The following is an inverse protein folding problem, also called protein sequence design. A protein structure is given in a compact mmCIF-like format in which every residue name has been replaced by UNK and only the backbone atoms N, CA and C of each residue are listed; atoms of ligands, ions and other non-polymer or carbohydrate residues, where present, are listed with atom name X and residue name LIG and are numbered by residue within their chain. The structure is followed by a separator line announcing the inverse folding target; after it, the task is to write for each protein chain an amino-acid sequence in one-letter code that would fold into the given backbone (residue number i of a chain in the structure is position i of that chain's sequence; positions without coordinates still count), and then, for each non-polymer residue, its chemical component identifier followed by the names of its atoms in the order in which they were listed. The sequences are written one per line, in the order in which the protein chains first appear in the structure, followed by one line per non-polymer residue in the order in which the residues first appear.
data_IF_615325072614
#
_entry.id   IF_615325072614
#
_cell.length_a   1.000
_cell.length_b   1.000
_cell.length_c   1.000
_cell.angle_alpha   90.00
_cell.angle_beta   90.00
_cell.angle_gamma   90.00
#
_symmetry.space_group_name_H-M   'P 1'
#
loop_
_entity.id
_entity.type
_entity.pdbx_description
1 polymer ?
#
# COMPACT_ATOMS: atom_id res chain seq x y z
N UNK A 1 -38.50 27.63 11.79
CA UNK A 1 -37.22 28.36 11.76
C UNK A 1 -36.12 27.16 11.55
N UNK A 2 -36.01 26.28 12.90
CA UNK A 2 -34.94 25.20 13.14
C UNK A 2 -34.76 24.38 12.33
N UNK A 3 -36.18 23.51 11.40
CA UNK A 3 -36.26 22.94 10.61
C UNK A 3 -35.93 23.25 9.31
N UNK A 4 -35.69 24.44 8.70
CA UNK A 4 -35.03 24.94 7.72
C UNK A 4 -33.35 24.97 7.84
N UNK A 5 -33.08 26.09 8.79
CA UNK A 5 -31.67 25.55 9.23
C UNK A 5 -31.30 24.58 9.03
N UNK A 6 -31.82 23.00 9.58
CA UNK A 6 -30.86 21.78 9.20
C UNK A 6 -31.34 21.07 8.10
N UNK A 7 -32.39 21.32 7.46
CA UNK A 7 -32.76 21.00 6.30
C UNK A 7 -31.40 21.46 4.97
N UNK A 8 -31.24 23.01 5.11
CA UNK A 8 -30.15 23.86 4.41
C UNK A 8 -28.75 23.20 5.14
N UNK A 9 -28.12 22.77 6.11
CA UNK A 9 -27.22 22.33 6.79
C UNK A 9 -26.77 20.96 6.30
N UNK A 10 -27.73 20.54 6.25
CA UNK A 10 -27.68 18.73 5.65
C UNK A 10 -27.84 18.00 4.23
N UNK A 11 -28.00 19.89 3.67
CA UNK A 11 -28.62 19.75 2.34
C UNK A 11 -29.97 18.56 2.00
N UNK A 12 -30.64 18.56 2.81
CA UNK A 12 -31.85 17.77 2.48
C UNK A 12 -32.78 18.95 1.31
N UNK A 13 -33.13 18.69 0.06
CA UNK A 13 -33.96 19.03 -0.75
C UNK A 13 -35.48 18.41 -0.75
N UNK A 14 -36.07 19.28 -1.62
CA UNK A 14 -37.64 18.47 -1.89
C UNK A 14 -37.05 17.19 -2.92
N UNK A 15 -38.17 16.10 -2.60
CA UNK A 15 -38.98 16.26 -1.35
C UNK A 15 -38.90 15.60 -0.12
N UNK A 16 -37.58 15.54 0.01
CA UNK A 16 -37.56 15.18 1.48
C UNK A 16 -37.51 16.80 2.44
N UNK A 17 -37.71 16.68 3.72
CA UNK A 17 -37.88 17.62 4.51
C UNK A 17 -37.65 16.75 5.92
N UNK A 18 -37.07 18.01 6.95
CA UNK A 18 -36.88 17.72 8.77
C UNK A 18 -38.34 18.10 9.08
N UNK A 19 -39.04 17.06 9.63
CA UNK A 19 -40.07 16.78 10.33
C UNK A 19 -39.94 17.16 11.62
N UNK A 20 -38.50 16.68 12.30
CA UNK A 20 -38.67 16.71 13.74
C UNK A 20 -37.22 17.14 13.97
N UNK A 21 -36.81 17.84 15.68
CA UNK A 21 -35.53 17.60 15.96
C UNK A 21 -35.50 17.32 17.46
N UNK A 22 -35.41 16.51 17.91
CA UNK A 22 -34.88 15.80 19.33
C UNK A 22 -33.32 16.22 19.88
N UNK A 23 -33.33 17.22 20.88
CA UNK A 23 -32.47 16.94 21.75
C UNK A 23 -31.98 16.25 23.20
N UNK A 24 -31.52 15.78 23.05
CA UNK A 24 -31.11 14.89 24.64
C UNK A 24 -30.05 15.23 25.10
N UNK A 25 -29.87 16.11 25.75
CA UNK A 25 -28.44 16.97 26.35
C UNK A 25 -27.75 15.89 27.63
N UNK A 26 -28.78 14.94 27.85
CA UNK A 26 -27.92 14.12 29.50
C UNK A 26 -27.02 12.94 28.72
N UNK A 27 -27.83 12.11 27.15
CA UNK A 27 -27.23 11.51 26.53
C UNK A 27 -26.49 12.08 25.14
N UNK A 28 -26.16 13.03 25.65
CA UNK A 28 -25.65 14.03 24.16
C UNK A 28 -25.61 13.53 23.03
N UNK A 29 -27.16 13.47 22.82
CA UNK A 29 -27.61 12.93 20.94
C UNK A 29 -28.60 13.76 20.47
N UNK A 30 -28.53 14.80 19.21
CA UNK A 30 -28.82 15.07 18.92
C UNK A 30 -30.15 13.91 17.86
N UNK A 31 -30.94 14.01 17.19
CA UNK A 31 -32.09 13.37 16.75
C UNK A 31 -32.89 13.72 15.47
N UNK A 32 -32.42 13.94 14.42
CA UNK A 32 -32.75 14.98 13.14
C UNK A 32 -34.09 14.02 12.34
N UNK A 33 -35.64 14.10 12.47
CA UNK A 33 -36.51 13.14 11.72
C UNK A 33 -36.39 13.86 10.38
N UNK A 34 -36.25 13.04 9.58
CA UNK A 34 -36.34 13.31 8.36
C UNK A 34 -37.74 12.54 7.41
N UNK A 35 -38.16 12.99 6.93
CA UNK A 35 -39.41 12.65 6.19
C UNK A 35 -39.40 13.56 5.00
N UNK A 36 -40.46 12.99 3.94
CA UNK A 36 -40.92 13.28 2.57
C UNK A 36 -42.36 13.83 2.28
N UNK A 37 -42.87 14.66 1.48
CA UNK A 37 -43.66 15.39 1.11
C UNK A 37 -44.76 14.37 0.78
N UNK A 38 -45.84 13.95 1.13
CA UNK A 38 -46.89 13.26 0.86
C UNK A 38 -47.51 13.18 -0.43
N UNK A 39 -47.44 12.15 -1.21
CA UNK A 39 -47.93 11.51 -2.47
C UNK A 39 -46.69 12.00 -3.39
N UNK A 40 -45.45 12.31 -3.11
CA UNK A 40 -44.62 12.77 -3.65
C UNK A 40 -44.40 10.92 -4.72
N UNK A 41 -43.71 10.89 -5.51
CA UNK A 41 -42.96 9.58 -6.35
C UNK A 41 -41.33 9.40 -6.45
N UNK A 42 -40.87 8.61 -6.45
CA UNK A 42 -39.30 8.48 -6.63
C UNK A 42 -38.88 7.83 -7.71
N UNK A 43 -37.65 8.39 -7.93
CA UNK A 43 -36.54 7.34 -9.08
C UNK A 43 -36.07 6.41 -8.71
N UNK A 44 -35.99 5.29 -9.12
CA UNK A 44 -34.74 4.03 -8.77
C UNK A 44 -33.94 3.87 -9.69
N UNK A 45 -32.72 4.21 -9.20
CA UNK A 45 -31.29 3.57 -10.69
C UNK A 45 -32.08 2.53 -11.74
N UNK A 46 -31.71 2.53 -12.78
CA UNK A 46 -32.09 1.50 -13.43
C UNK A 46 -33.40 1.65 -14.12
N UNK A 47 -34.39 2.44 -13.90
CA UNK A 47 -35.91 1.90 -14.02
C UNK A 47 -36.41 3.79 -14.50
N UNK A 48 -37.08 3.55 -15.55
CA UNK A 48 -37.31 5.03 -16.00
C UNK A 48 -38.76 5.65 -15.28
N UNK A 49 -38.62 6.58 -14.87
CA UNK A 49 -39.68 7.84 -14.40
C UNK A 49 -39.33 7.46 -12.99
N UNK A 50 -40.90 8.02 -12.51
CA UNK A 50 -40.97 8.30 -11.05
C UNK A 50 -42.00 7.37 -10.58
N UNK A 51 -41.98 7.03 -9.33
CA UNK A 51 -42.78 5.70 -9.18
C UNK A 51 -43.49 5.92 -7.39
N UNK A 52 -44.63 6.05 -7.77
CA UNK A 52 -45.79 6.20 -6.29
C UNK A 52 -45.08 5.54 -5.64
N UNK A 53 -45.36 5.68 -4.00
CA UNK A 53 -45.36 5.20 -2.86
C UNK A 53 -45.59 4.15 -2.31
N UNK A 54 -45.48 3.27 -2.26
CA UNK A 54 -46.03 1.95 -1.70
C UNK A 54 -46.70 1.84 -0.06
N UNK A 55 -45.52 1.79 0.48
CA UNK A 55 -44.94 1.91 2.02
C UNK A 55 -43.51 2.33 2.20
N UNK A 56 -43.18 2.63 3.76
CA UNK A 56 -42.46 3.10 4.06
C UNK A 56 -41.74 1.92 5.67
N UNK A 57 -39.70 2.67 5.64
CA UNK A 57 -39.50 1.80 6.59
C UNK A 57 -38.53 3.00 7.36
N UNK A 58 -38.44 2.38 8.36
CA UNK A 58 -37.62 3.52 9.34
C UNK A 58 -35.78 2.84 9.31
N UNK A 59 -35.00 4.16 9.00
CA UNK A 59 -34.25 3.53 9.08
C UNK A 59 -33.46 4.99 9.90
N UNK A 60 -32.04 4.05 10.61
CA UNK A 60 -31.64 5.64 11.12
C UNK A 60 -29.86 5.55 11.05
N UNK A 61 -29.74 6.43 10.45
CA UNK A 61 -28.39 6.75 9.88
C UNK A 61 -27.15 7.82 11.16
N UNK A 62 -26.03 6.97 11.35
CA UNK A 62 -25.00 8.64 11.82
C UNK A 62 -24.99 8.82 11.21
N UNK A 63 -24.79 10.76 11.48
CA UNK A 63 -24.15 11.68 11.00
C UNK A 63 -23.09 12.15 11.52
N UNK A 64 -22.40 13.19 10.99
CA UNK A 64 -21.23 14.14 11.82
C UNK A 64 -22.08 14.70 13.06
N UNK A 65 -20.73 14.98 14.42
CA UNK A 65 -21.15 15.34 15.65
C UNK A 65 -21.64 16.63 15.52
N UNK A 66 -22.71 17.04 15.72
CA UNK A 66 -23.27 18.31 16.02
C UNK A 66 -22.23 18.84 17.40
N UNK A 67 -21.31 19.60 17.35
CA UNK A 67 -20.75 19.92 18.69
C UNK A 67 -20.51 18.41 18.67
N UNK A 68 -19.90 18.42 20.56
CA UNK A 68 -19.70 17.15 21.40
C UNK A 68 -21.24 16.51 21.04
N UNK A 69 -21.75 16.60 20.88
CA UNK A 69 -23.23 15.65 20.37
C UNK A 69 -23.12 14.95 19.51
N UNK A 70 -23.60 13.55 19.48
CA UNK A 70 -23.77 12.65 18.36
C UNK A 70 -25.10 13.19 17.34
N UNK A 71 -24.95 13.00 16.19
CA UNK A 71 -26.29 13.20 15.42
C UNK A 71 -26.46 12.15 14.79
N UNK A 72 -27.84 11.84 14.72
CA UNK A 72 -28.35 10.80 13.86
C UNK A 72 -29.66 11.71 13.38
N UNK A 73 -30.06 10.59 12.07
CA UNK A 73 -30.81 11.20 11.28
C UNK A 73 -31.72 10.04 11.35
N UNK A 74 -33.10 10.17 12.14
CA UNK A 74 -34.31 8.81 11.75
C UNK A 74 -34.92 9.26 10.40
N UNK A 75 -35.18 8.62 9.60
CA UNK A 75 -35.90 9.09 8.33
C UNK A 75 -36.70 7.69 7.99
N UNK A 76 -37.83 8.44 7.58
CA UNK A 76 -38.68 7.37 6.81
C UNK A 76 -38.73 7.34 5.60
N UNK A 77 -38.00 6.11 5.40
CA UNK A 77 -37.83 6.05 3.60
C UNK A 77 -38.82 5.36 2.96
N UNK A 78 -38.88 5.85 1.68
CA UNK A 78 -40.02 5.43 0.89
C UNK A 78 -39.75 3.74 0.04
N UNK A 79 -40.30 2.73 -0.14
CA UNK A 79 -40.27 1.77 -1.52
C UNK A 79 -41.67 2.04 -2.20
N UNK A 80 -41.04 2.07 -2.84
CA UNK A 80 -42.20 2.49 -4.52
C UNK A 80 -42.50 0.68 -5.29
N UNK A 81 -43.82 1.03 -5.78
CA UNK A 81 -43.79 -0.20 -6.53
C UNK A 81 -43.60 0.16 -8.07
N UNK A 82 -42.63 -1.12 -8.70
CA UNK A 82 -42.47 -0.43 -10.09
C UNK A 82 -43.34 -1.18 -11.26
N UNK A 83 -43.45 -0.74 -11.96
CA UNK A 83 -44.26 -1.46 -13.28
C UNK A 83 -43.79 -2.58 -13.54
N UNK A 84 -42.92 -3.40 -13.18
CA UNK A 84 -42.80 -4.99 -12.98
C UNK A 84 -43.53 -5.54 -11.92
N UNK A 85 -44.22 -4.78 -11.17
CA UNK A 85 -44.69 -5.09 -9.83
C UNK A 85 -43.64 -5.42 -8.40
N UNK A 86 -42.56 -4.89 -9.04
CA UNK A 86 -41.91 -5.06 -7.50
C UNK A 86 -41.65 -4.36 -6.67
N UNK A 87 -41.21 -4.42 -5.67
CA UNK A 87 -41.06 -3.29 -4.81
C UNK A 87 -39.58 -2.77 -4.72
N UNK A 88 -39.10 -2.01 -4.47
CA UNK A 88 -37.80 -1.32 -3.86
C UNK A 88 -37.78 0.04 -2.87
N UNK A 89 -36.53 -0.26 -2.30
CA UNK A 89 -36.81 1.18 -1.43
C UNK A 89 -35.70 2.11 -2.49
N UNK A 90 -36.17 3.56 -1.91
CA UNK A 90 -35.59 3.90 -2.28
C UNK A 90 -34.48 4.28 -1.29
N UNK A 91 -33.34 4.90 -1.59
CA UNK A 91 -31.72 5.39 -1.21
C UNK A 91 -31.66 7.01 -1.17
N UNK A 92 -31.56 7.54 -0.05
CA UNK A 92 -31.61 9.07 0.23
C UNK A 92 -29.97 9.41 -0.48
N UNK A 93 -29.91 10.75 -1.42
CA UNK A 93 -28.76 10.44 -2.05
C UNK A 93 -27.80 11.09 -0.89
N UNK A 94 -28.07 11.24 0.19
CA UNK A 94 -27.19 11.45 1.51
C UNK A 94 -26.66 10.00 2.24
N UNK A 95 -27.27 9.14 1.82
CA UNK A 95 -27.18 7.78 2.74
C UNK A 95 -25.72 7.16 2.29
N UNK A 96 -25.02 6.92 3.52
CA UNK A 96 -23.50 6.25 3.02
C UNK A 96 -23.46 4.63 2.01
N UNK A 97 -22.17 4.73 2.27
CA UNK A 97 -22.03 3.21 1.32
C UNK A 97 -22.20 2.01 2.18
N UNK A 98 -22.19 2.37 3.44
CA UNK A 98 -22.59 1.84 4.14
C UNK A 98 -23.45 1.96 5.19
N UNK A 99 -24.24 0.69 5.40
CA UNK A 99 -25.54 1.00 6.19
C UNK A 99 -25.55 1.46 7.41
N UNK A 100 -26.35 2.61 7.42
CA UNK A 100 -26.59 3.18 9.17
C UNK A 100 -25.49 4.04 8.86
N UNK A 101 -24.97 4.79 8.35
CA UNK A 101 -23.76 6.00 7.95
C UNK A 101 -24.60 6.82 7.31
N UNK A 102 -24.49 8.01 6.77
CA UNK A 102 -24.51 9.11 5.83
C UNK A 102 -23.21 9.34 5.06
N UNK A 103 -23.30 9.84 3.99
CA UNK A 103 -21.96 10.12 3.08
C UNK A 103 -20.98 11.14 3.83
N UNK A 104 -21.44 12.06 4.28
CA UNK A 104 -20.78 12.92 4.95
C UNK A 104 -19.82 12.51 6.48
N UNK A 105 -20.42 11.19 6.71
CA UNK A 105 -20.38 10.82 8.36
C UNK A 105 -19.06 9.64 8.02
N UNK A 106 -19.13 9.38 6.68
CA UNK A 106 -17.93 8.21 6.14
C UNK A 106 -16.73 8.98 5.38
N UNK A 107 -16.81 9.95 4.90
CA UNK A 107 -16.18 10.88 4.68
C UNK A 107 -14.67 11.45 5.40
N UNK A 108 -15.31 11.52 6.31
CA UNK A 108 -15.28 12.11 7.82
C UNK A 108 -13.96 11.34 8.20
N UNK A 109 -14.72 10.05 8.58
CA UNK A 109 -14.18 8.59 8.41
C UNK A 109 -12.82 8.21 7.81
N UNK A 110 -13.13 8.10 6.20
CA UNK A 110 -12.21 7.80 5.46
C UNK A 110 -10.99 9.20 5.66
N UNK A 111 -11.23 10.19 5.81
CA UNK A 111 -10.30 11.67 5.64
C UNK A 111 -9.27 11.25 7.21
N UNK A 112 -9.76 10.86 8.25
CA UNK A 112 -9.30 10.79 9.73
C UNK A 112 -8.81 9.23 9.37
N UNK A 113 -8.46 8.26 9.21
CA UNK A 113 -8.61 7.01 9.23
C UNK A 113 -7.06 7.28 8.15
N UNK A 114 -6.63 7.83 7.53
CA UNK A 114 -5.16 8.22 6.85
C UNK A 114 -4.05 8.41 7.83
N UNK A 115 -4.73 9.50 8.79
CA UNK A 115 -3.50 9.75 9.63
C UNK A 115 -3.89 9.43 11.18
N UNK A 116 -4.96 8.49 11.11
CA UNK A 116 -4.51 7.35 12.66
C UNK A 116 -5.15 6.22 12.89
N UNK A 117 -4.93 5.55 13.27
CA UNK A 117 -5.66 4.30 13.88
C UNK A 117 -6.91 3.98 14.16
N UNK A 118 -7.65 3.12 13.68
CA UNK A 118 -9.21 2.59 13.68
C UNK A 118 -9.37 2.89 15.07
N UNK A 119 -8.72 2.22 16.17
CA UNK A 119 -9.56 2.55 17.43
C UNK A 119 -9.13 3.72 17.92
N UNK A 120 -7.98 4.78 17.51
CA UNK A 120 -7.85 6.12 18.03
C UNK A 120 -9.23 6.82 17.43
N UNK A 121 -9.54 6.83 16.22
CA UNK A 121 -10.51 7.41 15.63
C UNK A 121 -11.96 6.81 15.79
N UNK A 122 -12.50 5.62 16.33
CA UNK A 122 -13.20 5.21 16.81
C UNK A 122 -13.35 5.91 18.26
N UNK A 123 -12.55 6.47 19.10
CA UNK A 123 -12.96 6.83 20.07
C UNK A 123 -13.30 8.20 19.96
N UNK A 124 -12.72 9.07 18.79
CA UNK A 124 -13.03 10.32 18.79
C UNK A 124 -14.81 10.60 18.23
N UNK A 125 -15.10 9.51 17.39
CA UNK A 125 -16.67 9.27 17.19
C UNK A 125 -17.14 8.65 17.52
N UNK A 126 -17.07 8.01 18.88
CA UNK A 126 -18.02 7.55 19.50
C UNK A 126 -18.51 6.21 19.64
N UNK A 127 -17.54 5.17 18.14
CA UNK A 127 -18.27 3.83 17.91
C UNK A 127 -16.98 3.13 18.11
N UNK A 128 -17.42 1.58 17.62
CA UNK A 128 -16.79 0.74 17.90
C UNK A 128 -15.34 0.69 16.64
N UNK A 129 -14.49 0.38 16.75
CA UNK A 129 -13.47 -0.30 15.69
C UNK A 129 -13.77 -1.08 15.04
N UNK A 130 -14.95 -1.89 14.89
CA UNK A 130 -15.68 -2.88 13.98
C UNK A 130 -16.50 -2.33 12.98
N UNK A 131 -16.83 -0.98 13.12
CA UNK A 131 -17.69 0.07 12.42
C UNK A 131 -16.39 0.54 11.61
N UNK A 132 -15.52 1.41 12.02
CA UNK A 132 -14.60 2.28 11.35
C UNK A 132 -14.02 1.53 10.49
N UNK A 133 -13.07 -0.08 10.63
CA UNK A 133 -12.82 -1.12 10.18
C UNK A 133 -14.10 -1.34 8.61
N UNK A 134 -15.01 -1.67 9.37
CA UNK A 134 -16.46 -2.02 7.93
C UNK A 134 -16.06 -0.65 6.92
N UNK A 135 -16.52 0.53 7.63
CA UNK A 135 -16.73 1.61 6.35
C UNK A 135 -15.38 1.95 5.69
N UNK A 136 -13.98 1.70 6.03
CA UNK A 136 -12.88 1.77 5.52
C UNK A 136 -12.81 0.50 4.42
N UNK A 137 -13.12 -0.52 4.76
CA UNK A 137 -13.16 -1.81 4.25
C UNK A 137 -13.96 -1.65 2.60
N UNK A 138 -15.19 -1.48 3.07
CA UNK A 138 -16.35 -0.94 2.10
C UNK A 138 -15.75 -0.29 0.89
N UNK A 139 -15.30 0.92 1.52
CA UNK A 139 -14.89 1.95 0.17
C UNK A 139 -13.53 1.55 -0.32
N UNK A 140 -12.58 0.87 0.56
CA UNK A 140 -11.55 -0.04 -0.60
C UNK A 140 -12.33 -0.97 -1.63
N UNK A 141 -12.73 -1.84 -0.97
CA UNK A 141 -13.53 -2.72 -2.05
C UNK A 141 -13.86 -2.05 -2.88
N UNK A 142 -15.05 -0.86 -2.66
CA UNK A 142 -15.79 -0.79 -4.28
C UNK A 142 -14.97 0.43 -4.73
N UNK A 143 -13.99 0.60 -4.54
CA UNK A 143 -13.20 1.51 -5.26
C UNK A 143 -11.91 0.72 -6.17
N UNK A 144 -11.33 -1.07 -5.49
CA UNK A 144 -10.94 -1.77 -6.19
C UNK A 144 -11.69 -2.59 -7.41
N UNK A 145 -13.26 -2.38 -7.28
CA UNK A 145 -14.24 -3.15 -8.16
C UNK A 145 -14.25 -2.02 -9.43
N UNK A 146 -14.23 -0.94 -9.04
CA UNK A 146 -13.83 0.29 -10.04
C UNK A 146 -12.62 0.52 -11.01
N UNK A 147 -11.56 0.27 -10.13
CA UNK A 147 -10.04 0.27 -10.90
C UNK A 147 -9.69 0.05 -11.94
N UNK A 148 -9.24 0.85 -12.78
CA UNK A 148 -8.47 0.48 -14.22
C UNK A 148 -7.15 0.39 -14.08
N UNK A 149 -6.90 -0.78 -14.47
CA UNK A 149 -5.47 -1.21 -15.06
C UNK A 149 -4.90 -1.31 -16.57
N UNK A 150 -5.75 -1.03 -17.24
CA UNK A 150 -5.32 -0.86 -18.31
C UNK A 150 -3.89 0.18 -19.07
N UNK A 151 -3.97 1.15 -18.41
CA UNK A 151 -2.41 1.63 -18.76
C UNK A 151 -1.14 1.34 -17.89
N UNK A 152 -1.22 0.01 -17.01
CA UNK A 152 -0.37 -0.46 -16.69
C UNK A 152 0.68 -0.95 -17.11
N UNK A 153 2.38 -0.50 -16.95
CA UNK A 153 2.77 -1.38 -17.84
C UNK A 153 4.51 -1.47 -17.33
N UNK A 154 4.41 -0.64 -16.28
CA UNK A 154 5.74 -0.79 -15.45
C UNK A 154 5.37 -1.39 -13.90
N UNK A 155 5.85 -2.14 -12.99
CA UNK A 155 5.52 -2.84 -11.89
C UNK A 155 6.43 -2.99 -10.72
N UNK A 156 6.20 -3.08 -9.79
CA UNK A 156 7.65 -3.36 -8.82
C UNK A 156 6.33 -4.72 -7.55
N UNK A 157 7.15 -5.22 -6.94
CA UNK A 157 6.94 -6.41 -6.44
C UNK A 157 7.57 -6.94 -5.65
N UNK A 158 7.09 -6.59 -3.59
CA UNK A 158 7.99 -6.74 -2.61
C UNK A 158 7.22 -7.51 -1.30
N UNK A 159 8.10 -7.84 -0.78
CA UNK A 159 7.41 -8.91 0.83
C UNK A 159 7.50 -8.00 1.50
N UNK A 160 6.21 -7.76 2.53
CA UNK A 160 6.47 -7.58 3.84
C UNK A 160 6.03 -8.37 5.25
N UNK A 161 6.40 -7.67 5.87
CA UNK A 161 6.38 -9.14 7.13
C UNK A 161 4.83 -8.60 7.69
N UNK A 162 3.83 -9.50 8.13
CA UNK A 162 2.65 -9.45 8.45
C UNK A 162 2.85 -9.53 10.31
N UNK A 163 3.43 -10.33 10.34
CA UNK A 163 3.47 -10.97 11.34
C UNK A 163 5.02 -11.38 11.91
N UNK A 164 5.27 -11.56 13.33
CA UNK A 164 6.48 -12.27 13.62
C UNK A 164 6.11 -14.32 13.46
N UNK A 165 7.24 -14.32 13.21
CA UNK A 165 7.38 -15.99 12.46
C UNK A 165 7.07 -16.59 11.43
N UNK A 166 7.24 -15.65 9.92
CA UNK A 166 7.53 -16.26 8.36
C UNK A 166 5.94 -15.89 8.18
N UNK A 167 5.26 -14.94 8.50
CA UNK A 167 3.74 -14.47 8.01
C UNK A 167 4.58 -13.52 7.29
N UNK A 168 4.35 -13.43 5.76
CA UNK A 168 4.60 -12.46 4.91
C UNK A 168 3.35 -11.92 3.88
N UNK A 169 3.39 -10.62 3.48
CA UNK A 169 1.95 -10.34 2.16
C UNK A 169 3.05 -9.56 1.46
N UNK A 170 2.24 -10.25 -0.20
CA UNK A 170 3.32 -9.65 -1.23
C UNK A 170 2.37 -8.35 -1.81
N UNK A 171 2.83 -7.30 -2.06
CA UNK A 171 2.72 -6.02 -2.50
C UNK A 171 3.35 -6.28 -4.17
N UNK A 172 2.00 -5.96 -5.29
CA UNK A 172 2.64 -5.38 -6.27
C UNK A 172 2.12 -3.96 -6.31
N UNK A 173 2.60 -2.89 -7.13
CA UNK A 173 1.79 -1.45 -8.00
C UNK A 173 2.78 -1.36 -8.86
N UNK A 174 2.00 -0.38 -8.87
CA UNK A 174 2.19 0.49 -10.93
C UNK A 174 3.52 1.67 -9.96
N UNK A 175 4.39 1.42 -10.88
CA UNK A 175 5.86 1.86 -10.75
C UNK A 175 6.00 3.43 -11.37
N UNK A 176 5.07 3.93 -12.68
CA UNK A 176 5.08 5.43 -12.42
C UNK A 176 3.44 5.64 -12.18
N UNK A 177 2.48 5.42 -11.32
CA UNK A 177 1.68 5.77 -10.63
C UNK A 177 2.21 6.04 -9.03
N UNK A 178 3.39 5.11 -9.15
CA UNK A 178 3.46 4.89 -7.18
C UNK A 178 1.91 4.47 -6.89
N UNK A 179 1.34 3.36 -6.68
CA UNK A 179 0.11 2.85 -5.95
C UNK A 179 0.15 1.75 -6.10
N UNK A 180 -0.59 1.04 -5.15
CA UNK A 180 -0.62 -0.07 -4.80
C UNK A 180 -1.85 -0.78 -5.66
N UNK A 181 -1.55 -1.48 -6.26
CA UNK A 181 -2.36 -2.71 -7.28
C UNK A 181 -2.73 -3.70 -6.57
N UNK A 182 -2.59 -4.29 -5.99
CA UNK A 182 -2.78 -5.74 -5.37
C UNK A 182 -1.72 -6.08 -4.03
N UNK A 183 -2.41 -7.02 -3.55
CA UNK A 183 -1.83 -7.46 -2.00
C UNK A 183 -2.36 -8.69 -1.81
N UNK A 184 -1.58 -9.48 -1.27
CA UNK A 184 -2.08 -10.97 -1.03
C UNK A 184 -1.39 -11.67 -0.18
N UNK A 185 -1.78 -12.70 0.62
CA UNK A 185 -0.89 -13.39 1.27
C UNK A 185 0.14 -14.21 0.89
N UNK A 186 1.04 -14.44 1.42
CA UNK A 186 2.43 -15.42 0.82
C UNK A 186 3.35 -14.67 0.00
N UNK A 187 4.24 -15.33 -0.38
CA UNK A 187 5.47 -15.05 -0.90
C UNK A 187 5.61 -15.86 -2.50
N UNK A 188 5.10 -16.57 -2.82
CA UNK A 188 4.77 -17.67 -3.69
C UNK A 188 4.95 -16.95 -5.06
N UNK A 189 4.97 -17.78 -6.05
CA UNK A 189 4.82 -18.17 -7.46
C UNK A 189 3.08 -17.90 -7.87
N UNK A 190 2.05 -18.48 -6.65
CA UNK A 190 1.32 -18.27 -6.78
C UNK A 190 0.36 -16.88 -6.40
N UNK A 191 1.26 -15.58 -5.97
CA UNK A 191 1.00 -14.30 -5.83
C UNK A 191 1.06 -13.75 -6.79
N UNK A 192 1.67 -14.24 -8.10
CA UNK A 192 2.17 -13.01 -9.32
C UNK A 192 0.71 -14.02 -9.82
N UNK A 193 0.23 -15.00 -9.90
CA UNK A 193 -0.63 -15.51 -11.11
C UNK A 193 -1.57 -14.98 -10.70
N UNK A 194 -1.90 -15.21 -9.13
CA UNK A 194 -3.30 -13.94 -8.73
C UNK A 194 -3.31 -12.63 -9.18
N UNK A 195 -2.01 -12.26 -9.08
CA UNK A 195 -1.74 -10.77 -9.42
C UNK A 195 -2.38 -10.67 -10.74
N UNK A 196 -1.85 -11.71 -11.93
CA UNK A 196 -2.56 -11.83 -13.22
C UNK A 196 -3.58 -11.62 -13.47
N UNK A 197 -4.23 -12.32 -12.46
CA UNK A 197 -5.77 -12.79 -12.99
C UNK A 197 -6.34 -11.19 -12.55
N UNK A 198 -5.83 -10.79 -11.30
CA UNK A 198 -6.64 -9.87 -11.06
C UNK A 198 -6.36 -8.47 -11.68
N UNK A 199 -5.00 -8.49 -12.65
CA UNK A 199 -4.96 -7.42 -13.68
C UNK A 199 -5.84 -7.41 -14.90
N UNK A 200 -6.41 -8.61 -15.16
CA UNK A 200 -6.90 -9.13 -16.11
C UNK A 200 -8.50 -8.68 -15.95
N UNK A 201 -8.75 -9.44 -14.76
CA UNK A 201 -10.42 -8.64 -13.96
C UNK A 201 -10.53 -7.23 -14.16
N UNK A 202 -9.46 -6.32 -14.23
CA UNK A 202 -9.46 -4.83 -14.00
C UNK A 202 -8.57 -4.13 -15.20
N UNK A 203 -9.19 -4.95 -16.55
CA UNK A 203 -8.72 -4.57 -18.01
C UNK A 203 -7.54 -4.19 -18.22
N UNK A 204 -6.54 -4.64 -17.53
CA UNK A 204 -4.72 -4.66 -17.65
C UNK A 204 -4.43 -6.17 -18.89
N UNK A 205 -3.73 -6.21 -19.46
CA UNK A 205 -3.13 -7.34 -20.44
C UNK A 205 -1.72 -8.02 -19.65
N UNK A 206 -1.40 -8.67 -18.78
CA UNK A 206 -0.16 -9.49 -18.25
C UNK A 206 0.95 -9.40 -19.68
N UNK A 207 0.67 -9.29 -20.66
CA UNK A 207 1.53 -9.07 -21.89
C UNK A 207 1.94 -8.00 -22.58
N UNK A 208 0.84 -6.91 -21.85
CA UNK A 208 1.43 -5.22 -22.09
C UNK A 208 2.68 -5.03 -21.11
N UNK A 209 2.83 -5.73 -20.18
CA UNK A 209 3.50 -5.27 -18.59
C UNK A 209 5.35 -5.69 -19.70
N UNK A 210 5.69 -4.48 -19.71
CA UNK A 210 7.26 -3.86 -20.31
C UNK A 210 8.10 -4.41 -19.37
N UNK A 211 8.30 -3.96 -17.88
CA UNK A 211 9.42 -4.46 -16.59
C UNK A 211 8.35 -4.47 -15.36
N UNK A 212 9.45 -5.21 -14.88
CA UNK A 212 8.84 -5.74 -13.43
C UNK A 212 10.17 -5.70 -12.88
N UNK A 213 10.22 -5.39 -11.29
CA UNK A 213 11.55 -4.73 -10.71
C UNK A 213 10.75 -5.98 -9.45
N UNK A 214 11.97 -6.58 -9.19
CA UNK A 214 11.67 -8.01 -7.57
C UNK A 214 12.67 -8.02 -6.96
N UNK A 215 12.20 -9.02 -5.86
CA UNK A 215 14.13 -8.77 -5.60
C UNK A 215 14.44 -10.22 -5.96
N UNK A 216 15.55 -10.86 -5.81
CA UNK A 216 16.24 -12.55 -6.46
C UNK A 216 15.40 -13.54 -6.00
N UNK A 217 13.94 -13.32 -5.47
CA UNK A 217 13.10 -14.90 -5.15
C UNK A 217 13.02 -15.42 -6.46
N UNK A 218 13.67 -16.91 -6.19
CA UNK A 218 13.48 -17.72 -7.26
C UNK A 218 11.52 -18.00 -7.65
N UNK A 219 10.79 -17.63 -6.11
CA UNK A 219 9.51 -17.73 -6.39
C UNK A 219 8.41 -16.74 -7.09
N UNK A 220 9.39 -15.23 -6.97
CA UNK A 220 8.83 -14.88 -8.14
C UNK A 220 9.41 -14.51 -9.46
N UNK A 221 11.01 -14.68 -9.36
CA UNK A 221 11.28 -15.24 -10.92
C UNK A 221 10.38 -16.29 -12.00
N UNK A 222 10.23 -17.24 -10.90
CA UNK A 222 9.12 -18.02 -11.99
C UNK A 222 8.08 -17.90 -12.16
N UNK A 223 7.10 -16.63 -10.90
CA UNK A 223 5.74 -16.54 -11.08
C UNK A 223 5.21 -15.16 -12.23
N UNK A 224 6.77 -14.15 -12.44
CA UNK A 224 6.63 -13.49 -13.66
C UNK A 224 7.02 -13.89 -14.86
N UNK A 225 7.80 -15.29 -15.25
CA UNK A 225 8.15 -15.66 -16.47
C UNK A 225 6.72 -16.82 -16.66
N UNK A 226 6.20 -17.19 -16.30
CA UNK A 226 5.27 -17.71 -16.12
C UNK A 226 3.71 -16.82 -16.60
N UNK A 227 3.74 -15.71 -16.18
CA UNK A 227 2.59 -15.25 -15.65
C UNK A 227 2.33 -13.67 -16.92
N UNK A 228 3.66 -13.01 -16.38
CA UNK A 228 4.29 -12.12 -17.36
C UNK A 228 5.33 -11.84 -18.36
N UNK A 229 4.91 -12.58 -19.76
CA UNK A 229 5.98 -13.35 -20.69
C UNK A 229 7.05 -12.59 -21.41
N UNK A 230 6.36 -11.08 -21.13
CA UNK A 230 7.37 -10.31 -22.34
C UNK A 230 7.59 -9.03 -21.03
N UNK A 231 7.25 -9.05 -19.58
CA UNK A 231 8.20 -8.44 -18.75
C UNK A 231 9.61 -8.99 -18.58
N UNK A 232 10.23 -7.62 -18.69
CA UNK A 232 12.00 -7.83 -18.18
C UNK A 232 12.23 -7.47 -16.81
N UNK A 233 12.51 -9.08 -15.97
CA UNK A 233 12.71 -8.20 -14.87
C UNK A 233 14.17 -8.10 -14.28
N UNK A 234 13.65 -6.95 -13.71
CA UNK A 234 14.95 -6.22 -13.00
C UNK A 234 15.05 -6.53 -11.50
N UNK A 235 16.02 -6.57 -10.44
CA UNK A 235 16.68 -6.90 -9.43
C UNK A 235 16.89 -5.38 -9.51
N UNK A 236 16.63 -4.57 -8.27
CA UNK A 236 17.02 -3.71 -7.58
C UNK A 236 18.88 -3.42 -7.10
N UNK A 237 18.97 -2.86 -7.44
CA UNK A 237 20.33 -2.45 -7.00
C UNK A 237 21.21 -2.81 -5.31
N UNK A 238 19.73 -2.29 -5.07
CA UNK A 238 19.55 -2.14 -3.21
C UNK A 238 19.77 -3.53 -2.74
N UNK A 239 19.13 -4.48 -3.62
CA UNK A 239 19.23 -5.70 -2.76
C UNK A 239 20.63 -6.29 -3.22
N UNK A 240 21.30 -5.75 -4.79
CA UNK A 240 22.22 -6.51 -4.72
C UNK A 240 23.97 -5.82 -4.07
N UNK A 241 23.37 -4.57 -3.51
CA UNK A 241 24.70 -3.79 -2.55
C UNK A 241 24.38 -4.36 -1.52
N UNK A 242 23.05 -4.68 -0.82
CA UNK A 242 22.90 -5.10 0.33
C UNK A 242 23.29 -6.78 0.84
N UNK A 243 23.08 -7.74 -0.16
CA UNK A 243 24.09 -9.12 -0.10
C UNK A 243 25.43 -8.65 -0.18
N UNK A 244 26.43 -7.74 -0.78
CA UNK A 244 27.55 -7.32 -0.70
C UNK A 244 27.87 -7.05 0.53
N UNK A 245 26.48 -6.31 0.91
CA UNK A 245 26.99 -5.19 2.55
C UNK A 245 27.08 -6.49 3.42
N UNK A 246 26.36 -7.40 3.34
CA UNK A 246 26.25 -8.84 4.39
C UNK A 246 27.27 -9.45 4.23
N UNK A 247 27.97 -9.50 2.99
CA UNK A 247 29.03 -10.31 2.90
C UNK A 247 30.01 -9.84 3.61
N UNK A 248 30.54 -8.28 3.39
CA UNK A 248 31.30 -7.79 4.25
C UNK A 248 31.63 -7.86 5.81
N UNK A 249 30.39 -7.46 6.14
CA UNK A 249 29.94 -8.06 7.94
C UNK A 249 30.56 -9.51 8.07
N UNK A 250 30.00 -10.40 7.44
CA UNK A 250 30.62 -11.87 7.24
C UNK A 250 31.59 -12.34 7.43
N UNK A 251 32.41 -11.19 6.14
CA UNK A 251 33.97 -11.57 6.78
C UNK A 251 34.40 -10.75 7.44
N UNK A 252 33.84 -9.56 7.87
CA UNK A 252 34.37 -8.65 9.28
C UNK A 252 34.42 -9.92 10.69
N UNK A 253 33.72 -10.44 10.82
CA UNK A 253 33.01 -11.50 12.21
C UNK A 253 34.07 -12.46 11.98
N UNK A 254 34.50 -13.16 10.67
CA UNK A 254 35.15 -14.26 10.01
C UNK A 254 36.56 -13.86 10.98
N UNK A 255 37.37 -12.89 10.62
CA UNK A 255 38.43 -12.28 10.86
C UNK A 255 38.67 -11.89 11.88
N UNK A 256 37.95 -11.11 12.58
CA UNK A 256 37.72 -10.55 13.72
C UNK A 256 37.73 -11.72 15.64
N UNK A 257 37.62 -12.89 14.99
CA UNK A 257 38.06 -13.96 15.89
C UNK A 257 39.67 -13.98 15.99
N UNK A 258 40.21 -13.62 15.11
CA UNK A 258 41.62 -13.60 15.50
C UNK A 258 42.31 -12.02 15.46
N UNK A 259 41.53 -11.09 14.65
CA UNK A 259 41.71 -9.68 15.22
C UNK A 259 40.78 -8.81 15.50
N UNK A 260 40.64 -9.13 17.01
CA UNK A 260 40.00 -7.59 18.10
C UNK A 260 39.91 -6.42 17.50
N UNK A 261 40.74 -5.91 16.81
CA UNK A 261 40.65 -4.62 16.56
C UNK A 261 39.29 -4.52 15.20
N UNK A 262 39.02 -5.44 14.48
CA UNK A 262 37.64 -5.82 14.00
C UNK A 262 36.52 -5.03 14.49
N UNK A 263 35.98 -4.88 15.81
CA UNK A 263 35.08 -5.19 17.15
C UNK A 263 34.63 -3.25 17.12
N UNK A 264 33.71 -3.26 16.66
CA UNK A 264 33.28 -2.00 16.58
C UNK A 264 33.07 -1.42 15.10
N UNK A 265 33.73 -1.80 13.80
CA UNK A 265 34.19 -1.34 12.94
C UNK A 265 32.86 -1.61 11.64
N UNK A 266 31.74 -2.12 12.30
CA UNK A 266 30.52 -2.96 11.73
C UNK A 266 29.92 -1.41 10.73
N UNK A 267 29.62 -0.39 11.45
CA UNK A 267 28.92 0.63 11.11
C UNK A 267 29.60 1.79 10.03
N UNK A 268 30.88 1.44 10.29
CA UNK A 268 32.14 2.66 9.39
C UNK A 268 32.10 1.25 7.83
N UNK A 269 32.30 0.56 7.85
CA UNK A 269 32.59 -0.46 6.84
C UNK A 269 31.21 -0.66 5.85
N UNK A 270 29.88 0.07 6.72
CA UNK A 270 28.31 -0.46 5.90
C UNK A 270 28.13 0.75 5.39
N UNK A 271 28.50 2.06 5.92
CA UNK A 271 28.10 3.89 5.80
C UNK A 271 28.69 3.95 4.76
N UNK A 272 27.80 4.72 3.72
CA UNK A 272 28.68 5.44 2.66
C UNK A 272 29.97 6.34 3.14
N UNK A 273 31.16 6.08 2.39
CA UNK A 273 32.44 7.14 2.60
C UNK A 273 31.85 8.38 2.86
N UNK A 274 31.36 9.01 2.25
CA UNK A 274 30.76 10.88 2.62
C UNK A 274 30.03 11.14 3.61
N UNK A 275 29.44 9.86 4.34
CA UNK A 275 28.39 10.02 4.79
C UNK A 275 29.39 9.53 6.58
N UNK A 276 30.45 9.78 6.65
CA UNK A 276 31.11 9.00 7.75
C UNK A 276 32.31 10.64 8.23
N UNK A 277 31.82 10.94 9.65
CA UNK A 277 32.45 11.43 10.49
C UNK A 277 34.54 11.79 9.72
N UNK A 278 35.10 12.74 9.92
CA UNK A 278 36.10 13.12 9.03
C UNK A 278 37.33 11.95 10.11
N UNK A 279 37.44 11.71 11.47
CA UNK A 279 37.74 10.82 12.03
C UNK A 279 37.84 9.57 11.66
N UNK A 280 36.54 9.06 11.55
CA UNK A 280 36.24 7.69 11.39
C UNK A 280 36.08 7.06 9.92
N UNK A 281 36.12 8.45 9.08
CA UNK A 281 36.62 8.61 7.15
C UNK A 281 37.93 8.00 7.42
N UNK A 282 38.54 8.56 8.18
CA UNK A 282 40.15 8.50 8.39
C UNK A 282 40.85 7.38 8.91
N UNK A 283 40.23 6.40 9.70
CA UNK A 283 40.56 5.39 10.56
C UNK A 283 39.84 4.60 9.33
N UNK A 284 39.02 4.40 9.04
CA UNK A 284 38.57 3.57 7.43
C UNK A 284 39.28 3.31 6.15
N UNK A 285 39.66 4.67 5.87
CA UNK A 285 41.04 5.02 4.93
C UNK A 285 42.21 4.02 5.23
N UNK A 286 42.65 4.30 6.17
CA UNK A 286 43.81 3.45 6.90
C UNK A 286 43.18 1.93 7.05
N UNK A 287 42.63 1.43 7.24
CA UNK A 287 42.11 0.19 7.35
C UNK A 287 42.18 -0.39 5.96
N UNK A 288 41.59 0.31 4.95
CA UNK A 288 41.12 0.01 3.58
C UNK A 288 42.48 0.01 3.07
N UNK A 289 43.88 0.97 3.31
CA UNK A 289 44.90 0.39 2.52
C UNK A 289 45.00 -0.73 2.75
N UNK A 290 45.24 -1.32 3.67
CA UNK A 290 45.48 -3.07 4.12
C UNK A 290 44.76 -4.11 3.22
N UNK A 291 44.40 -3.65 2.18
CA UNK A 291 43.59 -4.83 0.84
C UNK A 291 44.69 -5.63 0.71
N UNK A 292 45.51 -5.60 0.93
CA UNK A 292 46.64 -6.48 0.43
C UNK A 292 46.91 -8.07 1.78
N UNK A 293 46.45 -7.60 2.93
CA UNK A 293 46.50 -8.46 3.85
C UNK A 293 45.37 -8.89 4.88
N UNK A 294 44.59 -7.56 4.95
CA UNK A 294 43.08 -8.02 5.33
C UNK A 294 41.58 -8.47 4.31
N UNK A 295 41.50 -9.57 4.53
CA UNK A 295 40.27 -9.70 3.33
C UNK A 295 38.61 -8.71 4.11
N UNK A 296 38.38 -8.89 4.95
CA UNK A 296 37.27 -7.45 5.33
C UNK A 296 38.13 -6.25 4.43
N UNK A 297 39.04 -5.40 4.33
CA UNK A 297 39.12 -4.10 3.82
C UNK A 297 39.13 -4.88 2.35
N UNK A 298 39.43 -5.92 1.86
CA UNK A 298 39.57 -6.78 0.27
C UNK A 298 37.81 -6.57 0.09
N UNK A 299 37.01 -7.10 0.98
CA UNK A 299 35.61 -7.53 0.78
C UNK A 299 34.81 -5.82 0.48
N UNK A 300 35.59 -4.95 1.41
CA UNK A 300 35.03 -3.96 1.11
C UNK A 300 34.68 -2.81 -0.15
N UNK A 301 36.45 -3.07 -0.68
CA UNK A 301 36.48 -2.88 -2.11
C UNK A 301 35.97 -3.41 -2.78
N UNK A 302 35.52 -4.91 -2.89
CA UNK A 302 34.53 -5.48 -3.85
C UNK A 302 32.97 -4.85 -4.02
N UNK A 303 32.97 -4.52 -2.55
CA UNK A 303 31.35 -3.98 -2.22
C UNK A 303 30.90 -2.58 -3.24
N UNK A 304 32.53 -1.61 -2.77
CA UNK A 304 32.35 -0.29 -3.54
C UNK A 304 32.68 -0.32 -5.00
N UNK A 305 33.47 -1.54 -5.54
CA UNK A 305 33.58 -1.26 -6.92
C UNK A 305 32.20 -2.00 -7.77
N UNK A 306 31.59 -2.97 -7.00
CA UNK A 306 30.13 -2.87 -7.17
C UNK A 306 29.48 -2.04 -7.53
N UNK A 307 28.94 -1.41 -6.63
CA UNK A 307 28.70 0.20 -6.60
C UNK A 307 28.80 1.36 -7.84
N UNK A 308 29.86 1.14 -8.01
CA UNK A 308 30.59 1.74 -9.05
C UNK A 308 29.79 1.70 -10.44
N UNK A 309 29.84 -0.01 -10.49
CA UNK A 309 29.74 -0.94 -11.36
C UNK A 309 28.64 -0.02 -12.08
N UNK A 310 27.28 -0.68 -10.97
CA UNK A 310 25.84 -0.48 -11.03
C UNK A 310 25.71 1.11 -11.17
N UNK A 311 26.22 2.12 -10.71
CA UNK A 311 25.76 3.49 -11.12
C UNK A 311 26.07 3.86 -12.51
N UNK A 312 27.03 3.12 -13.53
CA UNK A 312 27.52 3.24 -14.62
C UNK A 312 25.95 3.22 -15.55
N UNK A 313 25.59 4.01 -17.00
CA UNK A 313 24.77 3.93 -17.87
C UNK A 313 24.66 2.96 -18.98
N UNK A 314 25.97 2.26 -19.04
CA UNK A 314 25.90 1.58 -20.68
C UNK A 314 26.25 0.24 -20.68
N UNK A 315 24.65 -0.38 -20.98
CA UNK A 315 24.70 -2.11 -20.37
C UNK A 315 26.18 -3.25 -20.64
N UNK A 316 26.31 -2.76 -21.82
CA UNK A 316 27.59 -3.86 -22.52
C UNK A 316 29.08 -3.60 -21.14
N UNK A 317 28.97 -1.71 -21.24
CA UNK A 317 30.04 -1.84 -20.17
C UNK A 317 29.79 -2.83 -18.38
N UNK A 318 28.55 -2.31 -18.48
CA UNK A 318 28.26 -2.51 -16.85
C UNK A 318 28.07 -4.23 -17.12
N UNK A 319 27.92 -4.69 -18.02
CA UNK A 319 27.83 -6.37 -18.27
C UNK A 319 29.31 -6.82 -18.55
N UNK A 320 30.32 -6.44 -19.00
CA UNK A 320 31.55 -6.54 -19.17
C UNK A 320 32.14 -6.35 -17.71
N UNK A 321 32.32 -5.14 -16.88
CA UNK A 321 32.03 -5.13 -15.51
C UNK A 321 31.86 -6.28 -14.95
N UNK A 322 30.62 -6.05 -14.58
CA UNK A 322 30.40 -7.14 -13.61
C UNK A 322 31.06 -8.44 -14.06
N UNK A 323 31.01 -9.46 -15.22
CA UNK A 323 31.93 -10.22 -15.48
C UNK A 323 33.09 -10.47 -14.95
N UNK A 324 34.27 -9.27 -14.98
CA UNK A 324 35.19 -9.52 -14.72
C UNK A 324 35.35 -9.14 -13.16
N UNK A 325 34.66 -8.40 -12.69
CA UNK A 325 34.53 -8.17 -10.83
C UNK A 325 34.52 -9.44 -10.54
N UNK A 326 33.00 -10.39 -11.51
CA UNK A 326 32.89 -11.99 -10.37
C UNK A 326 34.38 -12.90 -10.75
N UNK A 327 34.67 -12.81 -11.44
CA UNK A 327 36.16 -13.44 -12.34
C UNK A 327 37.29 -13.25 -11.06
N UNK A 328 37.21 -12.11 -10.69
CA UNK A 328 38.66 -11.20 -9.58
C UNK A 328 37.97 -11.79 -8.64
N UNK A 329 36.63 -11.95 -7.75
CA UNK A 329 36.20 -12.01 -6.75
C UNK A 329 36.46 -13.44 -6.57
N UNK A 330 36.10 -14.50 -7.52
CA UNK A 330 36.36 -15.88 -7.28
C UNK A 330 37.76 -16.29 -7.12
N UNK A 331 38.53 -15.69 -7.49
CA UNK A 331 39.72 -16.15 -7.95
C UNK A 331 40.16 -15.64 -6.00
N UNK A 332 40.04 -14.67 -5.26
CA UNK A 332 40.18 -14.17 -3.81
C UNK A 332 40.06 -15.02 -2.95
N UNK A 333 40.80 -14.71 -1.71
CA UNK A 333 40.71 -15.88 -0.68
C UNK A 333 39.27 -14.99 0.15
N UNK A 334 38.10 -14.29 -0.18
CA UNK A 334 36.86 -13.65 0.26
C UNK A 334 35.90 -14.67 0.43
N UNK A 335 35.98 -15.56 0.82
CA UNK A 335 34.40 -16.77 0.70
C UNK A 335 33.53 -15.93 0.68
N UNK A 336 32.95 -14.74 1.57
CA UNK A 336 31.62 -14.47 1.59
C UNK A 336 31.33 -13.59 0.62
N UNK A 337 32.10 -13.05 -0.34
CA UNK A 337 31.92 -12.33 -0.97
C UNK A 337 32.17 -13.20 -2.72
N UNK A 338 32.42 -14.46 -2.67
CA UNK A 338 32.13 -15.45 -3.64
C UNK A 338 30.85 -15.83 -3.96
N UNK A 339 30.13 -16.11 -2.72
CA UNK A 339 28.83 -16.45 -2.74
C UNK A 339 28.02 -15.20 -3.35
N UNK A 340 28.36 -13.81 -3.28
CA UNK A 340 27.57 -12.38 -4.17
C UNK A 340 28.11 -12.65 -5.58
N UNK A 341 29.29 -13.00 -5.96
CA UNK A 341 29.97 -13.47 -7.27
C UNK A 341 29.50 -14.45 -8.18
N UNK A 342 28.58 -15.60 -7.41
CA UNK A 342 27.57 -16.55 -8.02
C UNK A 342 26.34 -16.09 -8.06
N UNK A 343 26.11 -15.35 -7.23
CA UNK A 343 24.56 -14.28 -6.93
C UNK A 343 24.27 -13.73 -8.43
N UNK A 344 25.50 -13.00 -8.19
CA UNK A 344 25.49 -12.10 -9.66
C UNK A 344 25.54 -12.72 -10.76
N UNK A 345 26.50 -14.07 -11.00
CA UNK A 345 26.06 -14.71 -12.70
C UNK A 345 25.14 -15.47 -12.65
N UNK A 346 24.61 -15.42 -11.55
CA UNK A 346 22.88 -16.45 -12.10
C UNK A 346 22.03 -15.84 -12.44
N UNK A 347 22.34 -14.37 -11.82
CA UNK A 347 21.18 -13.35 -11.87
C UNK A 347 21.61 -12.33 -12.87
N UNK A 348 22.64 -12.77 -13.90
CA UNK A 348 23.41 -11.55 -15.04
C UNK A 348 22.50 -10.45 -15.38
N UNK A 349 21.40 -11.04 -16.01
CA UNK A 349 20.78 -10.45 -17.30
C UNK A 349 19.41 -9.82 -16.37
N UNK A 350 18.88 -9.82 -15.12
CA UNK A 350 18.08 -9.09 -14.19
C UNK A 350 18.85 -7.91 -13.61
N UNK A 351 20.19 -8.38 -13.25
CA UNK A 351 21.06 -7.24 -12.57
C UNK A 351 21.49 -5.87 -13.61
N UNK A 352 21.72 -6.37 -15.40
CA UNK A 352 22.06 -5.43 -16.22
C UNK A 352 20.69 -4.64 -16.46
N UNK A 353 19.16 -5.88 -16.53
CA UNK A 353 18.72 -4.76 -17.00
C UNK A 353 18.20 -3.50 -15.95
N UNK A 354 18.64 -3.23 -14.61
CA UNK A 354 18.43 -2.46 -14.04
C UNK A 354 19.26 -1.33 -14.82
N UNK A 355 20.25 -1.10 -15.70
CA UNK A 355 20.85 -0.12 -16.54
C UNK A 355 20.07 1.01 -17.10
N UNK A 356 19.11 -0.34 -18.22
CA UNK A 356 17.86 0.17 -18.96
C UNK A 356 16.82 0.75 -18.55
N UNK A 357 16.90 -0.10 -17.27
CA UNK A 357 15.38 0.39 -16.76
C UNK A 357 14.98 1.41 -15.73
N UNK A 358 16.14 1.68 -14.70
CA UNK A 358 16.54 2.56 -13.95
C UNK A 358 15.41 2.88 -12.84
N UNK A 359 14.61 1.52 -12.57
CA UNK A 359 13.52 1.21 -11.86
C UNK A 359 13.96 0.59 -10.46
N UNK A 360 13.35 1.31 -9.38
CA UNK A 360 13.69 1.06 -8.02
C UNK A 360 12.30 0.92 -7.22
N UNK A 361 12.74 -0.16 -6.25
CA UNK A 361 12.04 -0.45 -5.68
C UNK A 361 11.66 0.79 -4.11
N UNK A 362 12.77 1.37 -4.21
CA UNK A 362 12.41 2.66 -3.20
C UNK A 362 11.60 3.15 -2.81
N UNK A 363 10.63 3.37 -3.83
CA UNK A 363 9.35 3.63 -3.10
C UNK A 363 8.47 2.36 -2.58
N UNK A 364 8.74 1.40 -3.25
CA UNK A 364 7.87 0.21 -2.29
C UNK A 364 8.07 0.02 -0.93
N UNK A 365 9.71 0.34 -0.49
CA UNK A 365 10.39 0.41 0.35
C UNK A 365 9.63 1.65 1.37
N UNK A 366 9.60 2.45 0.70
CA UNK A 366 8.78 3.84 1.34
C UNK A 366 7.08 3.70 1.91
N UNK A 367 6.24 2.57 0.91
CA UNK A 367 5.33 2.14 1.16
C UNK A 367 5.27 1.34 2.38
N UNK A 368 6.50 0.22 2.43
CA UNK A 368 6.60 -0.97 3.41
C UNK A 368 6.64 0.36 4.78
N UNK A 369 7.79 0.91 4.83
CA UNK A 369 7.67 1.96 6.27
C UNK A 369 6.62 2.51 6.44
N UNK A 370 5.74 3.13 5.64
CA UNK A 370 4.40 3.97 6.04
C UNK A 370 3.51 2.71 6.64
N UNK A 371 3.59 1.50 5.99
CA UNK A 371 2.42 0.57 6.61
C UNK A 371 3.05 0.13 8.29
N UNK A 372 4.41 0.00 8.01
CA UNK A 372 4.95 -0.66 9.68
C UNK A 372 5.05 0.32 10.59
N UNK A 373 5.11 1.67 10.27
CA UNK A 373 4.53 3.09 11.46
C UNK A 373 3.01 2.83 11.61
N UNK A 374 2.11 2.41 10.55
CA UNK A 374 0.77 2.53 10.79
C UNK A 374 0.34 1.23 11.86
N UNK A 375 0.87 -0.04 11.56
CA UNK A 375 1.22 -1.22 11.86
C UNK A 375 1.46 -0.75 13.47
N UNK A 376 2.98 -0.03 13.77
CA UNK A 376 3.44 0.03 14.92
C UNK A 376 2.60 0.74 15.81
N UNK A 377 2.02 2.31 15.35
CA UNK A 377 0.89 3.06 16.00
C UNK A 377 -0.39 2.59 16.20
N UNK A 378 -1.02 1.21 15.25
CA UNK A 378 -1.77 0.22 15.86
C UNK A 378 -2.01 -0.80 16.74
N UNK A 379 -0.29 -0.65 17.28
CA UNK A 379 -0.16 -2.01 17.64
C UNK A 379 -0.37 -3.44 17.29
N UNK A 380 -0.39 -3.46 15.90
CA UNK A 380 -0.42 -4.74 15.08
C UNK A 380 -1.92 -4.70 14.47
N UNK A 381 -1.92 -5.72 13.75
CA UNK A 381 -3.67 -6.20 12.90
C UNK A 381 -3.87 -7.13 12.75
N UNK A 382 -4.77 -7.80 13.62
CA UNK A 382 -5.27 -9.02 13.91
C UNK A 382 -5.90 -9.98 12.00
N UNK A 383 -6.37 -9.44 11.18
CA UNK A 383 -6.21 -9.86 10.13
C UNK A 383 -5.72 -9.39 8.88
N UNK A 384 -5.92 -10.49 7.93
CA UNK A 384 -5.23 -10.49 6.59
C UNK A 384 -6.19 -8.74 5.58
N UNK A 385 -7.83 -8.98 6.21
CA UNK A 385 -8.34 -8.11 5.29
C UNK A 385 -8.30 -6.95 6.06
N UNK A 386 -7.90 -6.53 7.05
CA UNK A 386 -7.41 -5.07 7.59
C UNK A 386 -6.14 -4.40 7.07
N UNK A 387 -5.64 -5.32 7.12
CA UNK A 387 -3.72 -5.24 6.64
C UNK A 387 -4.14 -4.90 5.37
N UNK A 388 -4.91 -5.36 4.22
CA UNK A 388 -5.19 -4.98 2.74
C UNK A 388 -5.57 -3.54 3.12
N UNK A 389 -7.03 -3.70 3.96
CA UNK A 389 -7.66 -2.30 3.63
C UNK A 389 -6.69 -1.32 4.04
N UNK A 390 -5.88 -1.45 5.12
CA UNK A 390 -5.10 -0.15 5.38
C UNK A 390 -3.99 -0.04 4.31
N UNK A 391 -3.38 -0.65 3.79
CA UNK A 391 -1.97 -0.62 2.58
C UNK A 391 -2.89 -0.08 1.69
N UNK A 392 -4.02 -0.23 0.92
CA UNK A 392 -4.86 0.48 0.11
C UNK A 392 -5.20 2.28 0.46
N UNK A 393 -5.79 2.24 1.62
CA UNK A 393 -5.81 3.66 2.11
C UNK A 393 -4.17 4.53 2.37
N UNK A 394 -3.67 4.03 2.24
CA UNK A 394 -2.12 4.20 2.53
C UNK A 394 -1.40 4.84 1.49
N UNK A 395 -1.40 3.53 0.35
CA UNK A 395 -0.33 3.46 -1.04
C UNK A 395 -1.26 3.20 -1.77
N UNK A 396 -2.81 2.74 -2.02
CA UNK A 396 -3.73 2.64 -3.09
C UNK A 396 -3.89 4.05 -4.30
N UNK A 397 -3.93 4.98 -3.94
CA UNK A 397 -4.57 6.25 -4.09
C UNK A 397 -5.61 5.82 -5.29
N UNK A 398 -6.46 5.63 -4.36
CA UNK A 398 -7.77 5.12 -4.34
C UNK A 398 -8.64 6.49 -4.72
N UNK A 399 -9.14 6.89 -5.60
CA UNK A 399 -10.09 7.79 -5.87
C UNK A 399 -11.29 7.56 -5.01
N UNK A 400 -11.75 8.13 -4.23
CA UNK A 400 -13.15 7.89 -3.18
C UNK A 400 -14.54 8.72 -3.68
N UNK A 401 -13.61 10.20 -4.51
CA UNK A 401 -14.52 10.71 -4.82
C UNK A 401 -15.39 10.91 -5.75
N UNK A 402 -15.11 9.55 -6.59
CA UNK A 402 -16.50 8.85 -7.36
C UNK A 402 -17.30 8.29 -6.67
N UNK A 403 -17.16 7.79 -5.68
CA UNK A 403 -18.10 6.69 -4.53
C UNK A 403 -18.71 7.66 -3.94
N UNK A 404 -18.16 8.58 -3.45
CA UNK A 404 -18.56 10.02 -2.58
C UNK A 404 -18.52 11.26 -2.69
N UNK A 405 -18.67 11.94 -3.30
CA UNK A 405 -18.47 13.47 -3.51
C UNK A 405 -18.20 14.12 -2.13
N UNK A 406 -18.03 14.04 -1.03
CA UNK A 406 -17.30 14.36 -0.05
C UNK A 406 -16.53 13.79 0.36
N UNK A 407 -15.60 13.13 0.08
CA UNK A 407 -14.62 11.91 0.26
C UNK A 407 -13.09 12.01 -1.27
N UNK A 408 -13.89 13.13 -1.70
CA UNK A 408 -12.23 13.67 -2.87
C UNK A 408 -11.35 14.25 -2.78
#
# INVERSE_FOLDING_TARGET
MHAKLFEAALGITDPWRVAGVDFDAAKKVLTITVDFVAGSRFAVPGVAGAHPVHDTVSKRYRHLNFFQHECYLEVRVPRVRLPDGGIRQVEPDWAGKLAGFTLLFEALVLALCREMPFAALARVVGLSWHRMAAICKRYVELALDQADFSEVKRLAADETSRARGHDYITLVADADARRVLFVTEGRDAATIEAFADDLRAHGGDPQAIESISIDMSPAFIKGVTENLPNATITFDKFHVIAHASAAVDKMRRIEQRTDPSLKGMRWKLLKDLNALEPAARAELNEFIAQVATKRTARAWLYKEQLREILDRKQVNVVRAMLWQWTVNVMRSKVEPMKAVAKMIRKHLEGIVAWTRTRQTNGFLEAINGLFQAAKRKARGYGSFSTIRTVVFLLAGKLDFGKLNRHAA
#
